data_IF_946824149687
#
_entry.id   IF_946824149687
#
_cell.length_a   1.000
_cell.length_b   1.000
_cell.length_c   1.000
_cell.angle_alpha   90.00
_cell.angle_beta   90.00
_cell.angle_gamma   90.00
#
_symmetry.space_group_name_H-M   'P 1'
#
loop_
_entity.id
_entity.type
_entity.pdbx_description
1 polymer ?
#
# COMPACT_ATOMS: atom_id res chain seq x y z
N UNK A 1 -15.49 20.01 -24.84
CA UNK A 1 -15.20 19.04 -24.47
C UNK A 1 -14.12 18.98 -24.07
N UNK A 2 -13.39 18.56 -22.91
CA UNK A 2 -12.07 18.99 -21.90
C UNK A 2 -11.25 17.72 -22.55
N UNK A 3 -10.09 17.78 -22.80
CA UNK A 3 -9.07 16.89 -22.72
C UNK A 3 -9.10 15.68 -21.49
N UNK A 4 -9.32 14.52 -21.72
CA UNK A 4 -9.29 13.92 -20.33
C UNK A 4 -7.88 13.16 -20.16
N UNK A 5 -7.03 13.14 -19.30
CA UNK A 5 -6.18 12.40 -19.00
C UNK A 5 -5.53 11.60 -19.30
N UNK A 6 -4.24 10.89 -19.84
CA UNK A 6 -4.47 9.45 -20.14
C UNK A 6 -5.05 8.34 -19.20
N UNK A 7 -4.76 8.33 -17.84
CA UNK A 7 -5.27 7.64 -16.54
C UNK A 7 -6.74 8.21 -16.49
N UNK A 8 -7.57 9.02 -16.79
CA UNK A 8 -8.64 9.20 -17.16
C UNK A 8 -9.32 8.07 -18.49
N UNK A 9 -8.94 7.96 -19.29
CA UNK A 9 -9.08 6.66 -20.42
C UNK A 9 -8.51 5.41 -20.11
N UNK A 10 -7.85 5.29 -19.49
CA UNK A 10 -7.14 4.06 -18.97
C UNK A 10 -8.72 3.30 -17.76
N UNK A 11 -9.23 4.80 -17.43
CA UNK A 11 -10.04 4.17 -16.17
C UNK A 11 -11.45 3.94 -17.11
N UNK A 12 -11.98 4.59 -18.16
CA UNK A 12 -13.29 4.49 -19.29
C UNK A 12 -12.99 3.35 -19.62
N UNK A 13 -11.76 3.09 -19.83
CA UNK A 13 -11.76 1.85 -20.82
C UNK A 13 -11.62 0.05 -19.91
N UNK A 14 -10.79 0.07 -18.72
CA UNK A 14 -11.45 -0.58 -17.78
C UNK A 14 -13.16 -0.57 -17.19
N UNK A 15 -13.46 0.12 -17.35
CA UNK A 15 -15.16 0.39 -16.78
C UNK A 15 -15.89 -0.32 -18.03
N UNK A 16 -15.09 -0.08 -19.04
CA UNK A 16 -16.18 -0.86 -20.10
C UNK A 16 -15.86 -2.35 -20.61
N UNK A 17 -14.77 -2.48 -20.36
CA UNK A 17 -14.47 -3.78 -20.24
C UNK A 17 -14.93 -5.08 -19.73
N UNK A 18 -15.14 -4.17 -17.78
CA UNK A 18 -15.88 -4.72 -17.07
C UNK A 18 -17.28 -5.08 -16.99
N UNK A 19 -17.97 -3.87 -17.59
CA UNK A 19 -19.16 -4.03 -18.17
C UNK A 19 -19.43 -4.89 -19.32
N UNK A 20 -18.45 -5.45 -20.19
CA UNK A 20 -18.36 -6.24 -21.18
C UNK A 20 -18.77 -7.54 -20.60
N UNK A 21 -17.54 -7.76 -19.78
CA UNK A 21 -17.40 -8.73 -19.08
C UNK A 21 -18.35 -9.64 -17.98
N UNK A 22 -19.10 -8.43 -17.30
CA UNK A 22 -20.43 -8.56 -16.07
C UNK A 22 -21.32 -9.12 -17.72
N UNK A 23 -21.55 -8.24 -18.53
CA UNK A 23 -22.87 -9.04 -19.43
C UNK A 23 -22.75 -10.33 -19.95
N UNK A 24 -21.23 -11.12 -20.37
CA UNK A 24 -21.27 -12.16 -20.46
C UNK A 24 -21.47 -13.36 -19.97
N UNK A 25 -21.13 -12.93 -18.64
CA UNK A 25 -21.02 -13.74 -17.66
C UNK A 25 -22.71 -13.98 -16.84
N UNK A 26 -24.01 -12.93 -17.04
CA UNK A 26 -24.81 -12.71 -16.62
C UNK A 26 -26.08 -13.16 -17.78
N UNK A 27 -25.79 -13.13 -18.80
CA UNK A 27 -26.08 -13.96 -20.46
C UNK A 27 -26.07 -15.38 -20.29
N UNK A 28 -24.78 -15.70 -19.96
CA UNK A 28 -24.51 -17.55 -19.91
C UNK A 28 -25.26 -18.09 -19.00
N UNK A 29 -25.21 -17.56 -17.81
CA UNK A 29 -25.88 -18.18 -16.22
C UNK A 29 -27.65 -18.94 -16.50
N UNK A 30 -28.23 -18.13 -16.69
CA UNK A 30 -29.22 -18.53 -17.47
C UNK A 30 -29.49 -19.28 -18.45
N UNK A 31 -28.96 -19.34 -18.96
CA UNK A 31 -28.75 -20.19 -20.53
C UNK A 31 -28.70 -21.41 -20.04
N UNK A 32 -27.12 -21.80 -19.06
CA UNK A 32 -26.86 -22.88 -18.42
C UNK A 32 -27.52 -23.19 -18.09
N UNK A 33 -28.54 -22.49 -16.76
CA UNK A 33 -29.61 -23.25 -15.97
C UNK A 33 -31.02 -23.87 -16.51
N UNK A 34 -31.23 -23.21 -17.45
CA UNK A 34 -32.65 -23.13 -18.38
C UNK A 34 -32.21 -24.70 -19.64
N UNK A 35 -30.57 -25.31 -19.99
CA UNK A 35 -30.57 -26.05 -20.41
C UNK A 35 -30.24 -27.37 -19.45
N UNK A 36 -29.64 -27.15 -18.35
CA UNK A 36 -29.71 -27.90 -17.06
C UNK A 36 -30.83 -28.23 -16.81
N UNK A 37 -31.69 -27.45 -16.66
CA UNK A 37 -33.32 -28.00 -16.36
C UNK A 37 -34.31 -28.23 -17.83
N UNK A 38 -33.82 -28.34 -18.25
CA UNK A 38 -34.66 -28.81 -19.55
C UNK A 38 -33.98 -30.67 -19.62
N UNK A 39 -33.22 -30.55 -19.68
CA UNK A 39 -31.90 -31.96 -19.65
C UNK A 39 -33.15 -32.66 -18.70
N UNK A 40 -32.72 -32.17 -17.13
CA UNK A 40 -33.56 -33.05 -16.06
C UNK A 40 -34.58 -33.61 -16.29
N UNK A 41 -35.90 -32.57 -17.32
CA UNK A 41 -37.01 -32.71 -17.54
C UNK A 41 -37.03 -33.84 -18.31
N UNK A 42 -36.31 -33.39 -19.72
CA UNK A 42 -36.55 -34.43 -20.68
C UNK A 42 -36.38 -35.96 -21.22
N UNK A 43 -35.46 -36.10 -20.03
CA UNK A 43 -34.88 -37.21 -19.83
C UNK A 43 -35.46 -37.76 -18.41
N UNK A 44 -36.82 -37.07 -17.99
CA UNK A 44 -36.78 -37.34 -16.84
C UNK A 44 -36.35 -37.90 -15.36
N UNK A 45 -35.05 -37.15 -14.97
CA UNK A 45 -33.55 -37.79 -14.76
C UNK A 45 -34.13 -37.16 -12.98
N UNK A 46 -35.06 -36.57 -12.95
CA UNK A 46 -35.51 -35.93 -11.15
C UNK A 46 -36.66 -36.97 -11.12
N UNK A 47 -37.30 -37.90 -11.60
CA UNK A 47 -38.85 -38.30 -11.32
C UNK A 47 -38.75 -40.02 -10.78
N UNK A 48 -37.25 -40.46 -10.54
CA UNK A 48 -36.96 -41.54 -10.03
C UNK A 48 -36.70 -41.55 -8.32
N UNK A 49 -37.01 -40.60 -7.79
CA UNK A 49 -36.94 -40.04 -6.51
C UNK A 49 -38.73 -40.84 -5.75
N UNK A 50 -39.46 -40.56 -6.46
CA UNK A 50 -40.72 -40.81 -5.81
C UNK A 50 -41.66 -41.30 -6.30
N UNK A 51 -41.98 -42.95 -6.40
CA UNK A 51 -42.89 -43.99 -5.97
C UNK A 51 -43.41 -44.56 -5.07
N UNK A 52 -44.23 -44.26 -4.20
CA UNK A 52 -44.65 -45.05 -2.72
C UNK A 52 -45.35 -46.20 -3.79
N UNK A 53 -45.03 -47.34 -3.05
CA UNK A 53 -45.83 -48.58 -3.90
C UNK A 53 -47.46 -48.67 -3.61
N UNK A 54 -47.39 -48.71 -4.91
CA UNK A 54 -49.50 -48.80 -5.13
C UNK A 54 -48.96 -50.38 -5.66
N UNK A 55 -50.11 -50.89 -4.90
CA UNK A 55 -50.89 -52.20 -4.81
C UNK A 55 -51.16 -52.75 -6.27
N UNK A 56 -50.83 -53.63 -6.51
CA UNK A 56 -52.17 -55.04 -7.61
C UNK A 56 -52.64 -55.81 -6.63
N UNK A 57 -53.59 -56.14 -6.66
CA UNK A 57 -54.05 -57.12 -5.86
C UNK A 57 -54.00 -58.43 -6.64
N UNK A 58 -53.90 -59.82 -5.77
CA UNK A 58 -54.88 -61.05 -6.05
C UNK A 58 -55.00 -61.75 -7.93
N UNK A 59 -53.83 -63.00 -7.57
CA UNK A 59 -54.49 -64.38 -7.98
C UNK A 59 -53.85 -65.50 -7.22
N UNK A 60 -54.29 -66.47 -6.45
CA UNK A 60 -53.96 -67.64 -5.86
C UNK A 60 -53.42 -68.62 -7.11
N UNK A 61 -52.48 -69.51 -6.43
CA UNK A 61 -52.31 -70.86 -6.21
C UNK A 61 -50.76 -71.31 -6.63
N UNK A 62 -50.22 -72.01 -5.28
CA UNK A 62 -49.80 -72.90 -5.18
C UNK A 62 -48.63 -73.95 -5.48
N UNK A 63 -47.67 -73.91 -4.83
CA UNK A 63 -46.30 -74.84 -5.07
C UNK A 63 -44.95 -74.52 -5.04
N UNK A 64 -44.29 -74.62 -3.89
CA UNK A 64 -42.60 -75.28 -3.94
C UNK A 64 -41.53 -74.46 -3.44
N UNK A 65 -40.98 -74.74 -2.61
CA UNK A 65 -39.70 -75.02 -1.89
C UNK A 65 -38.84 -74.00 -2.23
N UNK A 66 -37.96 -73.96 -0.91
CA UNK A 66 -36.54 -72.92 -0.58
C UNK A 66 -35.41 -72.61 -1.15
N UNK A 67 -34.60 -72.47 -1.58
CA UNK A 67 -32.87 -72.15 -1.58
C UNK A 67 -32.62 -72.95 -3.37
N UNK A 68 -31.79 -72.34 -3.57
CA UNK A 68 -30.59 -71.61 -3.04
C UNK A 68 -29.97 -70.70 -4.46
N UNK A 69 -29.40 -69.18 -4.07
CA UNK A 69 -28.65 -68.41 -5.40
C UNK A 69 -27.56 -69.04 -6.20
N UNK A 70 -27.95 -67.89 -6.84
CA UNK A 70 -27.01 -67.95 -8.10
C UNK A 70 -26.99 -66.21 -8.45
N UNK A 71 -25.12 -65.95 -8.07
CA UNK A 71 -24.90 -65.08 -8.26
C UNK A 71 -24.61 -64.38 -9.47
N UNK A 72 -25.03 -62.97 -9.56
CA UNK A 72 -24.23 -62.38 -11.07
C UNK A 72 -25.44 -61.18 -10.86
N UNK A 73 -24.44 -59.97 -10.23
CA UNK A 73 -25.06 -58.56 -10.19
C UNK A 73 -24.02 -57.39 -9.62
N UNK A 74 -23.00 -57.55 -10.01
CA UNK A 74 -21.98 -56.27 -9.27
C UNK A 74 -23.30 -55.17 -10.09
N UNK A 75 -22.96 -54.00 -8.53
CA UNK A 75 -23.59 -52.66 -8.93
C UNK A 75 -22.67 -52.46 -9.89
N UNK A 76 -22.96 -51.91 -11.14
CA UNK A 76 -21.96 -51.26 -11.78
C UNK A 76 -22.27 -49.53 -11.27
N UNK A 77 -21.14 -49.29 -11.19
CA UNK A 77 -21.50 -47.50 -10.46
C UNK A 77 -22.12 -46.67 -11.63
N UNK A 78 -23.35 -46.45 -11.17
CA UNK A 78 -24.62 -45.68 -12.08
C UNK A 78 -23.99 -44.31 -11.68
N UNK A 79 -23.46 -44.06 -12.49
CA UNK A 79 -22.67 -42.44 -12.60
C UNK A 79 -24.23 -42.09 -11.99
N UNK A 80 -23.77 -41.11 -11.06
CA UNK A 80 -25.46 -40.20 -10.43
C UNK A 80 -25.93 -39.85 -11.56
N UNK A 81 -27.47 -39.69 -11.33
CA UNK A 81 -28.53 -39.12 -12.55
C UNK A 81 -27.92 -37.58 -12.93
N UNK A 82 -27.02 -36.90 -12.07
CA UNK A 82 -26.06 -35.47 -11.64
C UNK A 82 -25.10 -35.37 -12.66
N UNK A 83 -24.33 -36.56 -12.29
CA UNK A 83 -22.89 -37.08 -13.17
C UNK A 83 -23.71 -36.86 -14.77
N UNK A 84 -24.58 -37.58 -15.03
CA UNK A 84 -25.43 -37.85 -16.88
C UNK A 84 -25.54 -36.38 -17.12
N UNK A 85 -26.29 -35.40 -16.57
CA UNK A 85 -26.57 -34.67 -16.80
C UNK A 85 -25.49 -33.90 -17.27
N UNK A 86 -24.57 -33.45 -16.27
CA UNK A 86 -23.19 -32.77 -16.22
C UNK A 86 -22.33 -32.95 -17.48
N UNK A 87 -22.09 -34.55 -17.51
CA UNK A 87 -21.55 -35.17 -19.03
C UNK A 87 -22.48 -34.30 -20.20
N UNK A 88 -23.72 -34.54 -20.13
CA UNK A 88 -24.40 -33.57 -21.33
C UNK A 88 -24.01 -32.31 -21.49
N UNK A 89 -24.31 -31.93 -20.19
CA UNK A 89 -23.96 -30.06 -20.28
C UNK A 89 -22.70 -30.08 -20.75
N UNK A 90 -21.65 -30.89 -20.19
CA UNK A 90 -19.79 -30.26 -20.84
C UNK A 90 -20.00 -30.64 -22.40
N UNK A 91 -20.81 -31.63 -22.87
CA UNK A 91 -20.76 -31.68 -24.59
C UNK A 91 -21.41 -30.48 -25.33
N UNK A 92 -22.52 -30.08 -24.71
CA UNK A 92 -23.20 -28.96 -25.59
C UNK A 92 -22.63 -27.87 -25.21
N UNK A 93 -22.39 -27.44 -23.77
CA UNK A 93 -21.36 -26.11 -23.40
C UNK A 93 -19.74 -25.98 -23.56
N UNK A 94 -19.57 -27.23 -23.99
CA UNK A 94 -17.77 -27.35 -24.24
C UNK A 94 -16.80 -26.17 -24.80
N UNK A 95 -17.41 -25.46 -25.26
CA UNK A 95 -16.98 -23.92 -26.23
C UNK A 95 -16.56 -22.74 -24.81
N UNK A 96 -17.36 -22.70 -23.68
CA UNK A 96 -17.79 -21.97 -22.94
C UNK A 96 -16.20 -21.47 -22.18
N UNK A 97 -15.68 -22.94 -21.39
CA UNK A 97 -14.42 -22.87 -21.19
C UNK A 97 -13.30 -21.78 -21.73
N UNK A 98 -12.97 -22.65 -23.26
CA UNK A 98 -12.08 -21.98 -23.91
C UNK A 98 -12.65 -20.34 -23.95
N UNK A 99 -13.78 -20.22 -24.49
CA UNK A 99 -14.03 -18.55 -25.23
C UNK A 99 -14.07 -17.57 -23.17
N UNK A 100 -14.32 -18.00 -22.80
CA UNK A 100 -14.46 -17.19 -21.30
C UNK A 100 -12.58 -16.86 -21.03
N UNK A 101 -11.82 -17.90 -21.41
CA UNK A 101 -10.25 -17.59 -21.32
C UNK A 101 -9.70 -16.66 -21.89
N UNK A 102 -10.61 -17.01 -23.46
CA UNK A 102 -9.73 -16.23 -24.51
C UNK A 102 -10.02 -14.29 -24.18
N UNK A 103 -11.11 -14.41 -23.67
CA UNK A 103 -11.78 -12.80 -22.71
C UNK A 103 -11.03 -12.31 -22.02
N UNK A 104 -10.70 -13.43 -21.24
CA UNK A 104 -10.18 -13.18 -20.04
C UNK A 104 -8.40 -12.75 -20.38
N UNK A 105 -7.90 -13.56 -21.42
CA UNK A 105 -6.43 -13.23 -22.34
C UNK A 105 -6.73 -11.87 -22.77
N UNK A 106 -7.57 -11.31 -23.77
CA UNK A 106 -8.01 -10.63 -24.39
C UNK A 106 -8.29 -8.92 -23.25
N UNK A 107 -8.92 -9.05 -21.99
CA UNK A 107 -8.59 -8.22 -20.65
C UNK A 107 -7.23 -8.04 -20.38
N UNK A 108 -6.58 -9.38 -20.11
CA UNK A 108 -5.24 -8.55 -19.37
C UNK A 108 -4.11 -8.27 -20.48
N UNK A 109 -4.33 -8.45 -22.01
CA UNK A 109 -3.54 -8.11 -22.88
C UNK A 109 -3.58 -6.32 -23.47
N UNK A 110 -5.16 -5.55 -22.71
CA UNK A 110 -5.65 -4.17 -22.89
C UNK A 110 -4.89 -4.12 -21.34
N UNK A 111 -5.29 -4.43 -20.48
CA UNK A 111 -4.71 -3.58 -19.19
C UNK A 111 -4.71 -5.10 -18.34
N UNK A 112 -3.48 -4.95 -17.46
CA UNK A 112 -3.66 -6.19 -16.39
C UNK A 112 -4.47 -5.67 -15.16
N UNK A 113 -4.41 -4.79 -14.92
CA UNK A 113 -5.39 -4.42 -14.05
C UNK A 113 -6.84 -4.73 -13.95
N UNK A 114 -7.49 -5.13 -15.01
CA UNK A 114 -8.72 -5.79 -15.76
C UNK A 114 -9.04 -6.84 -14.54
N UNK A 115 -7.80 -7.66 -14.42
CA UNK A 115 -7.64 -8.57 -13.28
C UNK A 115 -8.16 -8.45 -11.98
N UNK A 116 -8.69 -7.28 -11.81
CA UNK A 116 -8.77 -6.90 -10.47
C UNK A 116 -10.53 -7.47 -10.53
N UNK A 117 -11.48 -6.33 -11.56
CA UNK A 117 -12.75 -6.50 -11.86
C UNK A 117 -12.87 -7.98 -12.46
N UNK A 118 -12.50 -8.64 -13.27
CA UNK A 118 -12.86 -10.23 -13.19
C UNK A 118 -12.56 -10.86 -12.32
N UNK A 119 -11.76 -10.53 -10.80
CA UNK A 119 -11.64 -11.70 -9.77
C UNK A 119 -12.52 -11.16 -9.02
N UNK A 120 -13.26 -10.03 -8.70
CA UNK A 120 -14.43 -9.88 -8.07
C UNK A 120 -15.82 -10.22 -8.94
N UNK A 121 -15.67 -10.20 -9.88
CA UNK A 121 -16.90 -10.60 -10.91
C UNK A 121 -17.22 -12.13 -10.70
N UNK A 122 -16.12 -12.95 -11.66
CA UNK A 122 -15.97 -14.06 -11.76
C UNK A 122 -16.37 -14.79 -10.50
N UNK A 123 -15.84 -14.27 -9.02
CA UNK A 123 -16.49 -14.57 -7.90
C UNK A 123 -17.77 -14.77 -7.77
N UNK A 124 -18.18 -13.58 -7.95
CA UNK A 124 -19.22 -13.72 -7.34
C UNK A 124 -20.16 -14.09 -8.17
N UNK A 125 -20.07 -14.88 -9.89
CA UNK A 125 -21.12 -16.28 -10.36
C UNK A 125 -20.48 -17.13 -9.94
N UNK A 126 -19.10 -17.16 -9.48
CA UNK A 126 -18.71 -18.82 -9.10
C UNK A 126 -19.70 -19.20 -7.66
N UNK A 127 -19.74 -18.20 -6.83
CA UNK A 127 -20.54 -18.41 -5.62
C UNK A 127 -22.09 -18.45 -5.92
N UNK A 128 -22.41 -17.87 -6.57
CA UNK A 128 -24.02 -17.75 -6.95
C UNK A 128 -24.22 -19.36 -7.75
N UNK A 129 -23.33 -19.93 -8.22
CA UNK A 129 -23.71 -21.08 -9.05
C UNK A 129 -23.53 -22.48 -8.12
N UNK A 130 -22.26 -22.04 -7.15
CA UNK A 130 -22.06 -22.78 -5.84
C UNK A 130 -23.37 -23.09 -4.70
N UNK A 131 -23.99 -22.03 -4.66
CA UNK A 131 -25.32 -21.82 -3.46
C UNK A 131 -26.70 -22.97 -4.03
N UNK A 132 -26.42 -22.77 -5.65
CA UNK A 132 -27.77 -23.87 -6.35
C UNK A 132 -26.67 -25.50 -6.22
N UNK A 133 -25.91 -25.07 -7.35
CA UNK A 133 -25.28 -27.34 -7.03
C UNK A 133 -23.89 -26.91 -7.06
N UNK A 134 -22.93 -27.10 -5.95
CA UNK A 134 -21.72 -26.74 -6.15
C UNK A 134 -21.07 -27.92 -7.04
N UNK A 135 -22.06 -29.33 -7.45
CA UNK A 135 -20.91 -30.22 -8.65
C UNK A 135 -21.70 -30.08 -9.80
N UNK A 136 -22.62 -28.87 -9.68
CA UNK A 136 -23.02 -28.67 -11.52
C UNK A 136 -21.87 -28.37 -12.23
N UNK A 137 -22.22 -28.55 -13.75
CA UNK A 137 -21.45 -27.94 -14.64
C UNK A 137 -21.12 -26.39 -15.03
N UNK A 138 -21.86 -25.72 -14.65
CA UNK A 138 -21.74 -24.40 -14.43
C UNK A 138 -20.95 -24.07 -13.06
N UNK A 139 -20.96 -24.35 -11.84
CA UNK A 139 -19.74 -24.44 -11.02
C UNK A 139 -18.78 -24.67 -10.96
N UNK A 140 -19.01 -25.88 -11.81
CA UNK A 140 -17.23 -26.49 -12.05
C UNK A 140 -16.67 -25.51 -13.29
N UNK A 141 -17.28 -25.50 -14.09
CA UNK A 141 -16.55 -24.55 -15.59
C UNK A 141 -16.37 -23.05 -14.51
N UNK A 142 -17.09 -22.35 -13.95
CA UNK A 142 -16.66 -21.17 -13.79
C UNK A 142 -15.66 -21.27 -12.61
N UNK A 143 -15.28 -22.21 -11.93
CA UNK A 143 -14.08 -22.70 -10.91
C UNK A 143 -13.05 -22.31 -11.54
N UNK A 144 -13.08 -23.51 -12.77
CA UNK A 144 -12.04 -23.55 -13.54
C UNK A 144 -11.52 -21.82 -14.17
N UNK A 145 -12.36 -21.50 -14.63
CA UNK A 145 -11.89 -19.98 -15.05
C UNK A 145 -11.55 -19.23 -14.25
N UNK A 146 -12.01 -19.23 -12.71
CA UNK A 146 -11.75 -18.84 -11.81
C UNK A 146 -10.03 -18.45 -11.43
N UNK A 147 -9.61 -19.70 -11.46
CA UNK A 147 -8.08 -20.06 -10.83
C UNK A 147 -7.41 -19.22 -12.33
N UNK A 148 -7.95 -19.23 -13.21
CA UNK A 148 -6.84 -18.59 -14.81
C UNK A 148 -7.03 -16.84 -14.57
N UNK A 149 -8.10 -16.70 -13.61
CA UNK A 149 -8.65 -15.16 -13.66
C UNK A 149 -7.31 -14.83 -12.07
N UNK A 150 -7.31 -15.57 -11.01
CA UNK A 150 -6.81 -15.64 -10.04
C UNK A 150 -4.97 -15.53 -10.44
N UNK A 151 -4.63 -16.09 -11.04
CA UNK A 151 -3.47 -16.57 -11.75
C UNK A 151 -2.91 -15.39 -12.29
N UNK A 152 -3.82 -14.46 -13.21
CA UNK A 152 -3.52 -13.09 -13.51
C UNK A 152 -3.96 -12.27 -12.93
N UNK A 153 -4.54 -12.04 -11.95
CA UNK A 153 -4.18 -11.06 -10.73
C UNK A 153 -3.07 -11.28 -9.68
N UNK A 154 -2.60 -12.67 -9.68
CA UNK A 154 -1.36 -12.42 -8.88
C UNK A 154 -0.20 -12.09 -9.59
N UNK A 155 -0.18 -12.45 -10.79
CA UNK A 155 0.86 -12.24 -11.74
C UNK A 155 0.69 -10.47 -12.26
N UNK A 156 -0.19 -9.79 -11.94
CA UNK A 156 -0.28 -8.57 -11.96
C UNK A 156 0.06 -7.99 -10.67
N UNK A 157 0.01 -8.30 -9.43
CA UNK A 157 0.44 -8.15 -8.15
C UNK A 157 2.21 -8.27 -8.59
N UNK A 158 2.78 -9.28 -8.98
CA UNK A 158 3.70 -9.22 -9.38
C UNK A 158 4.90 -8.60 -10.13
N UNK A 159 4.11 -8.14 -11.28
CA UNK A 159 4.54 -7.53 -12.23
C UNK A 159 4.93 -6.02 -11.73
N UNK A 160 3.88 -5.39 -11.01
CA UNK A 160 3.68 -3.99 -10.51
C UNK A 160 5.49 -3.93 -9.39
N UNK A 161 5.08 -5.08 -8.32
CA UNK A 161 6.38 -5.34 -7.62
C UNK A 161 7.46 -5.18 -8.58
N UNK A 162 7.52 -5.90 -9.37
CA UNK A 162 9.34 -5.78 -10.35
C UNK A 162 9.14 -4.63 -10.86
N UNK A 163 8.16 -3.65 -11.61
CA UNK A 163 8.68 -2.84 -11.67
C UNK A 163 9.20 -1.35 -10.95
N UNK A 164 8.75 -1.55 -9.94
CA UNK A 164 9.18 -0.74 -8.88
C UNK A 164 10.78 -1.50 -8.36
N UNK A 165 11.16 -2.06 -8.65
CA UNK A 165 12.40 -2.76 -8.47
C UNK A 165 13.77 -2.01 -8.97
N UNK A 166 13.18 -1.81 -10.60
CA UNK A 166 13.57 -1.46 -12.12
C UNK A 166 13.76 -0.28 -12.40
N UNK A 167 12.87 0.45 -11.22
CA UNK A 167 13.36 1.78 -11.11
C UNK A 167 14.62 2.40 -11.12
N UNK A 168 15.05 3.35 -11.60
CA UNK A 168 16.39 4.08 -11.72
C UNK A 168 16.18 5.39 -12.33
N UNK A 169 16.51 6.43 -10.71
CA UNK A 169 16.52 7.85 -11.13
C UNK A 169 17.78 8.31 -11.50
N UNK A 170 17.64 9.48 -12.12
CA UNK A 170 19.10 10.10 -12.59
C UNK A 170 19.79 10.65 -11.12
N UNK A 171 21.13 10.56 -11.45
CA UNK A 171 21.68 10.68 -10.44
C UNK A 171 22.18 12.68 -10.08
N UNK A 172 21.64 13.08 -11.53
CA UNK A 172 21.56 14.28 -11.80
C UNK A 172 20.21 15.74 -11.53
N UNK A 173 19.24 14.54 -11.17
CA UNK A 173 18.02 14.92 -11.02
C UNK A 173 17.88 15.44 -9.21
N UNK A 174 16.86 16.56 -9.21
CA UNK A 174 16.16 16.55 -7.87
C UNK A 174 15.39 15.17 -7.54
N UNK A 175 15.20 14.06 -6.53
CA UNK A 175 13.82 13.67 -6.34
C UNK A 175 13.34 13.73 -5.67
N UNK A 176 11.45 13.86 -5.90
CA UNK A 176 10.39 14.29 -5.32
C UNK A 176 9.69 12.95 -5.54
N UNK A 177 8.07 13.06 -5.23
CA UNK A 177 7.58 11.43 -4.97
C UNK A 177 7.74 10.45 -6.02
N UNK A 178 8.06 9.47 -5.62
CA UNK A 178 8.99 8.41 -6.37
C UNK A 178 7.62 7.74 -7.51
N UNK A 179 7.57 7.72 -8.79
CA UNK A 179 6.54 7.43 -9.76
C UNK A 179 6.01 6.19 -8.98
N UNK A 180 6.22 5.38 -8.48
CA UNK A 180 5.73 3.79 -8.12
C UNK A 180 5.09 3.82 -6.51
N UNK A 181 5.36 5.04 -5.69
CA UNK A 181 4.47 5.77 -4.62
C UNK A 181 3.22 6.30 -4.84
N UNK A 182 3.37 6.84 -5.82
CA UNK A 182 2.34 7.94 -6.84
C UNK A 182 1.32 6.35 -7.38
N UNK A 183 1.74 5.63 -8.18
CA UNK A 183 1.43 4.38 -8.48
C UNK A 183 0.42 3.54 -7.91
N UNK A 184 1.20 3.57 -6.33
CA UNK A 184 0.68 2.51 -5.32
C UNK A 184 -0.84 3.46 -4.82
N UNK A 185 -0.64 4.66 -4.80
CA UNK A 185 -2.13 5.21 -4.47
C UNK A 185 -3.11 5.37 -5.29
N UNK A 186 -2.46 5.36 -6.47
CA UNK A 186 -3.75 5.30 -7.69
C UNK A 186 -4.38 3.55 -7.24
N UNK A 187 -3.63 2.62 -7.58
CA UNK A 187 -3.09 1.32 -7.31
C UNK A 187 -4.59 1.13 -6.63
N UNK A 188 -4.43 1.73 -5.40
CA UNK A 188 -4.99 1.51 -4.00
C UNK A 188 -6.35 2.01 -3.98
N UNK A 189 -6.62 3.11 -4.65
CA UNK A 189 -7.56 3.62 -4.85
C UNK A 189 -8.58 2.92 -5.73
N UNK A 190 -8.18 2.35 -6.82
CA UNK A 190 -8.69 1.77 -7.85
C UNK A 190 -9.24 0.63 -7.23
N UNK A 191 -8.60 -0.24 -6.52
CA UNK A 191 -8.61 -1.48 -5.85
C UNK A 191 -9.33 -1.31 -4.58
N UNK A 192 -9.66 -0.55 -3.85
CA UNK A 192 -10.63 -0.11 -2.85
C UNK A 192 -11.93 0.06 -3.15
N UNK A 193 -12.12 0.71 -4.47
CA UNK A 193 -13.14 0.70 -5.26
C UNK A 193 -13.76 -0.45 -5.75
N UNK A 194 -13.22 -1.29 -6.39
CA UNK A 194 -13.81 -2.54 -6.93
C UNK A 194 -13.85 -3.52 -5.51
N UNK A 195 -13.02 -3.91 -4.46
CA UNK A 195 -13.28 -5.16 -3.59
C UNK A 195 -14.03 -4.55 -2.63
N UNK A 196 -14.84 -3.50 -2.61
CA UNK A 196 -15.13 -3.10 -1.66
C UNK A 196 -17.23 -3.90 -1.51
N UNK A 197 -16.91 -4.42 -0.11
CA UNK A 197 -17.40 -5.55 0.01
C UNK A 197 -17.49 -7.09 -0.94
N UNK A 198 -16.39 -7.15 -1.46
CA UNK A 198 -16.17 -8.28 -1.80
C UNK A 198 -15.48 -9.54 -1.40
N UNK A 199 -16.10 -10.65 -1.54
CA UNK A 199 -15.80 -11.62 -1.12
C UNK A 199 -14.62 -12.24 -1.16
N UNK A 200 -13.70 -11.75 -2.09
CA UNK A 200 -12.23 -12.07 -2.31
C UNK A 200 -11.34 -10.96 -1.66
N UNK A 201 -12.07 -10.13 -0.65
CA UNK A 201 -11.09 -9.19 0.00
C UNK A 201 -9.72 -9.70 0.48
N UNK A 202 -9.83 -10.97 0.73
CA UNK A 202 -8.71 -11.69 1.72
C UNK A 202 -7.33 -11.72 0.51
N UNK A 203 -7.48 -11.89 -0.31
CA UNK A 203 -6.46 -11.86 -1.67
C UNK A 203 -5.86 -10.31 -2.08
N UNK A 204 -6.94 -9.67 -1.39
CA UNK A 204 -6.51 -8.08 -1.83
C UNK A 204 -5.50 -7.86 -0.90
N UNK A 205 -5.75 -7.95 0.20
CA UNK A 205 -5.09 -7.74 1.24
C UNK A 205 -3.59 -8.04 1.55
N UNK A 206 -3.96 -9.67 1.07
CA UNK A 206 -2.43 -10.24 0.92
C UNK A 206 -1.45 -9.46 -0.12
N UNK A 207 -2.26 -9.00 -1.25
CA UNK A 207 -1.09 -8.48 -2.45
C UNK A 207 -0.78 -6.73 -1.87
N UNK A 208 -1.59 -6.47 -0.45
CA UNK A 208 -1.35 -4.85 -0.47
C UNK A 208 -0.03 -5.37 0.49
N UNK A 209 0.09 -5.97 1.66
CA UNK A 209 0.89 -6.60 2.34
C UNK A 209 2.49 -6.78 1.45
N UNK A 210 2.07 -7.33 0.45
CA UNK A 210 3.56 -7.32 -0.48
C UNK A 210 4.20 -6.01 -1.07
N UNK A 211 2.63 -5.68 -1.92
CA UNK A 211 3.44 -3.96 -2.28
C UNK A 211 3.58 -3.18 -1.20
N UNK A 212 3.19 -2.66 -0.73
CA UNK A 212 3.63 -1.70 0.24
C UNK A 212 5.09 -2.39 0.68
N UNK A 213 5.27 -3.35 1.09
CA UNK A 213 6.64 -3.52 1.51
C UNK A 213 8.06 -3.47 0.15
N UNK A 214 7.34 -3.97 -0.91
CA UNK A 214 8.10 -3.57 -2.05
C UNK A 214 8.57 -2.11 -2.39
N UNK A 215 7.37 -1.04 -2.06
CA UNK A 215 7.43 0.62 -1.74
C UNK A 215 8.33 1.00 -1.00
N UNK A 216 8.16 0.56 0.40
CA UNK A 216 9.17 0.81 1.28
C UNK A 216 10.26 0.48 1.27
N UNK A 217 10.61 -0.89 0.58
CA UNK A 217 12.13 -0.98 0.35
C UNK A 217 13.21 -0.07 -1.10
N UNK A 218 12.03 -0.01 -1.62
CA UNK A 218 12.48 0.85 -3.10
C UNK A 218 12.70 2.17 -2.32
N UNK A 219 11.59 2.74 -1.75
CA UNK A 219 12.07 4.17 -0.95
C UNK A 219 13.10 4.33 -0.49
N UNK A 220 13.47 3.33 0.58
CA UNK A 220 14.75 3.19 0.73
C UNK A 220 16.48 3.10 0.24
N UNK A 221 16.03 2.27 -0.99
CA UNK A 221 17.14 2.37 -1.95
C UNK A 221 17.41 3.51 -2.92
N UNK A 222 16.07 3.90 -3.14
CA UNK A 222 16.55 5.33 -3.37
C UNK A 222 16.76 6.02 -3.39
N UNK A 223 16.82 6.52 -1.94
CA UNK A 223 16.96 7.22 -1.12
C UNK A 223 18.50 7.54 -0.69
N UNK A 224 19.31 6.26 -0.54
CA UNK A 224 20.50 5.48 -0.37
C UNK A 224 21.06 5.77 -1.58
N UNK A 225 20.68 5.86 -2.97
CA UNK A 225 21.50 6.36 -4.41
C UNK A 225 21.19 7.83 -4.76
N UNK A 226 20.31 8.78 -3.86
CA UNK A 226 19.96 9.73 -4.03
C UNK A 226 21.29 10.55 -4.09
N UNK A 227 21.88 11.67 -4.83
CA UNK A 227 22.99 12.60 -4.87
C UNK A 227 22.23 13.69 -4.91
N UNK A 228 21.46 14.04 -5.55
CA UNK A 228 21.40 15.64 -5.37
C UNK A 228 20.17 15.97 -4.05
N UNK A 229 19.33 15.02 -4.13
CA UNK A 229 18.24 15.40 -2.91
C UNK A 229 19.20 14.71 -1.60
N UNK A 230 18.63 15.16 -0.65
CA UNK A 230 19.49 14.97 1.02
C UNK A 230 18.26 13.50 0.94
N UNK A 231 19.19 12.48 1.51
CA UNK A 231 18.42 11.22 1.67
C UNK A 231 16.80 11.25 2.76
N UNK A 232 17.45 12.11 3.51
CA UNK A 232 16.64 11.99 4.97
C UNK A 232 14.93 12.86 4.32
N UNK A 233 15.73 13.93 2.96
CA UNK A 233 14.34 15.01 2.25
C UNK A 233 13.94 13.41 1.59
N UNK A 234 14.58 12.49 0.69
CA UNK A 234 13.55 11.47 -0.06
C UNK A 234 12.87 10.38 0.78
N UNK A 235 13.32 10.46 2.25
CA UNK A 235 12.90 9.24 2.88
C UNK A 235 11.25 9.99 3.19
N UNK A 236 11.25 11.45 3.78
CA UNK A 236 10.71 12.08 4.43
C UNK A 236 9.27 12.56 3.63
N UNK A 237 9.37 13.14 2.49
CA UNK A 237 8.55 13.10 1.55
C UNK A 237 7.89 12.16 1.15
N UNK A 238 8.34 10.94 0.91
CA UNK A 238 7.52 9.59 0.40
C UNK A 238 6.79 9.18 1.26
N UNK A 239 7.73 9.31 2.99
CA UNK A 239 6.65 8.48 3.78
C UNK A 239 5.85 9.07 3.65
N UNK A 240 5.90 10.86 4.32
CA UNK A 240 4.62 11.69 4.10
C UNK A 240 3.47 11.14 3.42
N UNK A 241 4.14 10.90 1.80
CA UNK A 241 2.98 10.74 1.21
C UNK A 241 2.33 9.42 1.09
N UNK A 242 3.02 8.30 1.68
CA UNK A 242 2.08 6.86 2.10
C UNK A 242 1.20 6.82 3.00
N UNK A 243 1.96 8.04 4.34
CA UNK A 243 1.08 7.90 5.21
C UNK A 243 -0.09 8.69 4.94
N UNK A 244 -0.31 9.90 4.15
CA UNK A 244 -1.62 10.71 3.81
C UNK A 244 -2.22 9.75 3.16
N UNK A 245 -1.71 8.81 2.17
CA UNK A 245 -2.49 7.77 1.45
C UNK A 245 -2.82 6.73 2.00
N UNK A 246 -2.28 6.41 2.86
CA UNK A 246 -3.20 5.10 3.94
C UNK A 246 -4.02 5.67 4.56
N UNK A 247 -3.87 7.02 5.25
CA UNK A 247 -4.91 7.48 6.18
C UNK A 247 -6.39 7.97 5.71
N UNK A 248 -5.90 8.36 4.04
CA UNK A 248 -6.85 8.75 3.71
C UNK A 248 -8.24 7.58 3.04
N UNK A 249 -7.53 6.31 2.95
CA UNK A 249 -7.77 5.11 2.21
C UNK A 249 -8.68 4.22 3.10
N UNK A 250 -7.83 4.65 4.69
CA UNK A 250 -7.82 3.68 5.36
C UNK A 250 -8.23 1.69 5.38
N UNK A 251 -7.14 1.84 4.54
CA UNK A 251 -6.92 0.18 4.54
C UNK A 251 -6.43 -0.53 5.84
N UNK A 252 -8.01 -1.59 6.54
CA UNK A 252 -7.76 -1.66 7.59
C UNK A 252 -6.33 -3.04 7.95
N UNK A 253 -6.05 -4.01 6.41
CA UNK A 253 -4.84 -4.84 6.70
C UNK A 253 -3.18 -3.92 6.64
N UNK A 254 -3.45 -2.25 6.31
CA UNK A 254 -1.84 -1.70 6.81
C UNK A 254 -2.07 -0.92 7.70
N UNK A 255 -3.06 -1.07 9.07
CA UNK A 255 -2.29 0.01 9.79
C UNK A 255 -1.25 -0.18 10.63
N UNK A 256 -0.42 -1.13 9.92
CA UNK A 256 0.59 -1.46 10.92
C UNK A 256 2.00 -0.46 10.25
N UNK A 257 1.95 -1.30 8.44
CA UNK A 257 2.34 -0.10 7.65
C UNK A 257 2.41 1.64 7.81
N UNK A 258 0.78 1.99 8.10
CA UNK A 258 0.43 3.50 8.12
C UNK A 258 1.43 3.93 9.01
N UNK A 259 1.62 2.88 10.48
CA UNK A 259 1.94 3.77 11.83
C UNK A 259 3.49 3.96 11.47
N UNK A 260 3.94 2.62 10.89
CA UNK A 260 5.33 2.50 10.03
C UNK A 260 5.71 4.05 9.37
N UNK A 261 4.88 4.31 8.74
CA UNK A 261 5.34 5.31 7.23
C UNK A 261 5.23 6.30 8.66
N UNK A 262 4.44 6.91 8.85
CA UNK A 262 4.66 8.20 9.86
C UNK A 262 5.44 7.95 10.93
N UNK A 263 6.38 6.74 11.21
CA UNK A 263 7.25 6.84 12.16
C UNK A 263 8.61 7.71 11.29
N UNK A 264 8.50 6.79 10.13
CA UNK A 264 9.93 7.28 9.70
C UNK A 264 9.66 8.15 8.66
N UNK A 265 8.14 8.86 8.72
CA UNK A 265 8.26 10.25 7.94
C UNK A 265 8.68 11.16 9.05
N UNK A 266 8.56 10.92 10.33
CA UNK A 266 9.04 12.01 11.52
C UNK A 266 10.18 11.46 12.06
N UNK A 267 10.59 10.45 11.87
CA UNK A 267 12.10 10.62 12.06
C UNK A 267 13.44 10.84 11.06
N UNK A 268 12.64 10.89 9.60
CA UNK A 268 13.77 11.46 8.73
C UNK A 268 13.50 13.14 8.79
N UNK A 269 12.44 13.50 9.29
CA UNK A 269 12.15 15.20 9.62
C UNK A 269 13.03 15.75 10.59
N UNK A 270 12.75 14.86 12.07
CA UNK A 270 14.01 15.32 12.71
C UNK A 270 15.26 15.51 12.19
N UNK A 271 15.88 13.83 12.05
CA UNK A 271 17.18 14.25 11.65
C UNK A 271 17.61 15.17 10.00
N UNK A 272 16.91 14.86 9.19
CA UNK A 272 17.28 16.52 8.45
C UNK A 272 16.94 17.84 8.83
N UNK A 273 15.95 18.13 10.44
CA UNK A 273 15.82 19.35 10.80
C UNK A 273 17.18 19.40 11.45
N UNK A 274 17.86 18.33 12.59
CA UNK A 274 19.16 18.40 13.26
C UNK A 274 20.53 18.49 12.36
N UNK A 275 20.62 18.03 11.47
CA UNK A 275 21.64 18.17 10.53
C UNK A 275 21.72 18.88 9.59
N UNK A 276 20.39 20.17 9.43
CA UNK A 276 20.93 21.12 8.41
C UNK A 276 21.12 22.52 9.82
N UNK A 277 20.75 22.30 10.53
CA UNK A 277 20.68 23.29 11.73
C UNK A 277 21.86 23.37 12.32
N UNK A 278 22.56 22.11 12.19
CA UNK A 278 23.99 21.92 12.79
C UNK A 278 24.84 23.19 11.86
N UNK A 279 24.38 23.40 10.64
CA UNK A 279 25.08 24.56 9.96
C UNK A 279 25.29 26.05 10.38
N UNK A 280 24.31 26.74 10.41
CA UNK A 280 24.16 27.85 10.88
C UNK A 280 25.27 27.88 12.21
N UNK A 281 24.99 27.15 13.24
CA UNK A 281 25.59 27.08 14.70
C UNK A 281 27.03 26.57 14.76
N UNK A 282 27.62 26.16 14.10
CA UNK A 282 28.48 25.20 13.84
C UNK A 282 29.82 24.85 14.73
N UNK A 283 30.42 26.06 15.27
CA UNK A 283 31.16 26.67 16.16
C UNK A 283 30.72 26.36 17.23
N UNK A 284 29.40 27.29 17.70
CA UNK A 284 28.73 27.32 18.51
C UNK A 284 28.39 25.92 19.15
N UNK A 285 28.04 24.89 18.14
CA UNK A 285 27.68 23.28 17.99
C UNK A 285 28.76 23.18 19.04
N UNK A 286 29.87 22.90 18.45
CA UNK A 286 31.39 22.11 18.20
C UNK A 286 32.35 22.81 19.93
N UNK A 287 32.34 24.27 19.95
CA UNK A 287 32.58 24.56 21.79
C UNK A 287 31.46 23.76 22.88
N UNK A 288 30.32 23.78 22.56
CA UNK A 288 29.17 23.12 23.47
C UNK A 288 29.20 21.69 23.68
N UNK A 289 29.55 20.87 22.94
CA UNK A 289 29.80 19.73 22.75
C UNK A 289 31.12 18.70 23.44
N UNK A 290 32.47 20.43 22.97
CA UNK A 290 33.43 20.29 23.38
C UNK A 290 33.25 20.38 25.05
N UNK A 291 32.35 20.96 25.39
CA UNK A 291 32.04 21.56 27.00
C UNK A 291 31.37 19.72 27.83
N UNK A 292 30.46 19.58 26.54
CA UNK A 292 29.75 18.41 27.32
C UNK A 292 30.83 17.12 27.57
N UNK A 293 31.12 16.45 26.43
CA UNK A 293 32.43 15.45 26.73
C UNK A 293 33.61 15.89 27.75
N UNK A 294 33.44 17.22 28.25
CA UNK A 294 34.75 17.27 29.71
C UNK A 294 33.89 16.74 30.80
N UNK A 295 32.37 17.56 30.83
CA UNK A 295 31.44 17.02 32.10
C UNK A 295 31.65 15.71 32.13
N UNK A 296 31.17 14.87 30.67
CA UNK A 296 31.47 13.32 30.44
C UNK A 296 32.93 12.77 31.24
N UNK A 297 33.61 13.52 30.85
CA UNK A 297 35.20 12.77 31.26
C UNK A 297 35.09 12.96 33.03
N UNK A 298 34.08 13.48 33.61
CA UNK A 298 33.57 13.63 34.99
C UNK A 298 34.79 15.33 35.50
N UNK A 299 34.90 15.83 34.72
CA UNK A 299 35.00 17.63 35.50
C UNK A 299 33.95 17.74 35.76
N UNK A 300 33.59 18.75 36.79
CA UNK A 300 32.40 18.96 37.55
C UNK A 300 32.09 20.15 36.49
N UNK A 301 31.15 20.57 36.77
CA UNK A 301 30.09 21.28 35.52
C UNK A 301 30.65 23.18 35.92
N UNK A 302 31.01 23.39 37.00
CA UNK A 302 31.78 24.47 37.97
C UNK A 302 33.31 24.74 37.55
N UNK A 303 33.85 23.72 37.41
CA UNK A 303 34.85 23.34 36.91
C UNK A 303 35.51 23.70 35.29
N UNK A 304 34.30 23.41 34.52
CA UNK A 304 34.43 23.61 33.31
C UNK A 304 35.10 25.08 32.82
N UNK A 305 34.74 26.42 33.08
CA UNK A 305 35.59 27.17 33.31
C UNK A 305 37.13 27.49 33.07
N UNK A 306 37.57 26.46 34.44
CA UNK A 306 39.03 26.69 34.28
C UNK A 306 39.41 26.06 33.43
N UNK A 307 39.17 25.13 32.59
CA UNK A 307 39.92 24.66 31.48
C UNK A 307 40.20 25.44 30.34
N UNK A 308 41.52 25.17 29.62
CA UNK A 308 42.05 26.45 28.99
C UNK A 308 41.38 26.39 27.80
N UNK A 309 40.91 25.14 27.03
CA UNK A 309 40.15 25.38 25.92
C UNK A 309 38.62 25.82 25.69
N UNK A 310 38.22 25.59 27.13
CA UNK A 310 36.63 26.12 27.28
C UNK A 310 36.57 27.45 28.03
N UNK A 311 36.98 28.11 28.34
CA UNK A 311 37.24 28.79 30.04
C UNK A 311 36.53 29.97 29.15
N UNK A 312 35.78 30.90 30.14
CA UNK A 312 35.17 31.95 29.36
C UNK A 312 35.60 33.36 28.70
N UNK A 313 36.53 33.15 28.55
CA UNK A 313 36.99 34.65 27.06
C UNK A 313 36.81 33.50 25.99
N UNK A 314 36.95 32.27 25.71
CA UNK A 314 36.94 31.46 24.89
C UNK A 314 35.29 30.89 24.51
N UNK A 315 34.45 31.21 25.87
CA UNK A 315 32.91 30.71 25.23
C UNK A 315 32.76 32.35 24.83
N UNK A 316 33.09 33.66 25.27
CA UNK A 316 33.18 34.99 24.72
C UNK A 316 33.28 35.26 23.42
N UNK A 317 34.15 34.39 23.17
CA UNK A 317 34.97 34.80 21.58
C UNK A 317 33.57 34.34 21.06
N UNK A 318 33.40 32.54 20.56
CA UNK A 318 32.62 31.74 20.14
C UNK A 318 31.13 32.71 20.16
N UNK A 319 30.72 33.23 21.10
CA UNK A 319 29.54 33.71 21.00
C UNK A 319 29.53 34.90 20.21
N UNK A 320 30.04 35.79 20.13
CA UNK A 320 30.63 37.28 19.38
C UNK A 320 30.80 36.47 17.90
N UNK A 321 30.79 35.40 17.59
CA UNK A 321 30.88 35.11 16.27
C UNK A 321 29.26 35.02 15.35
N UNK A 322 28.56 35.04 16.73
CA UNK A 322 27.21 34.99 15.75
C UNK A 322 26.23 36.17 16.72
N UNK A 323 26.15 37.03 16.22
CA UNK A 323 25.28 37.97 16.86
C UNK A 323 24.33 37.98 16.02
N UNK A 324 23.15 38.76 16.03
CA UNK A 324 21.76 38.13 15.70
C UNK A 324 21.93 38.64 13.72
N UNK A 325 22.38 39.16 13.00
CA UNK A 325 22.13 39.44 12.08
C UNK A 325 23.14 38.32 11.33
N UNK A 326 24.21 37.94 12.02
CA UNK A 326 24.63 36.87 11.13
C UNK A 326 23.58 35.64 10.97
N UNK A 327 23.10 35.31 12.28
CA UNK A 327 21.88 33.87 12.98
C UNK A 327 21.03 34.28 11.89
N UNK A 328 20.11 35.66 11.51
CA UNK A 328 19.23 35.88 11.08
C UNK A 328 19.73 35.45 9.21
N UNK A 329 21.03 35.91 9.08
CA UNK A 329 21.36 35.57 7.58
C UNK A 329 21.67 34.13 7.63
N UNK A 330 21.93 33.36 8.59
CA UNK A 330 22.44 31.73 8.45
C UNK A 330 20.76 31.11 8.17
N UNK A 331 20.06 31.46 9.34
CA UNK A 331 18.60 30.66 8.78
C UNK A 331 17.98 31.26 7.33
N UNK A 332 18.13 32.28 6.93
CA UNK A 332 17.67 33.00 5.58
C UNK A 332 18.36 32.15 4.50
N UNK A 333 19.59 31.78 4.35
CA UNK A 333 19.93 30.56 3.78
C UNK A 333 19.69 29.10 3.81
N UNK A 334 19.65 28.82 5.26
CA UNK A 334 18.40 27.73 5.37
C UNK A 334 17.66 27.38 4.89
N UNK A 335 16.48 28.56 5.21
CA UNK A 335 15.36 28.75 4.25
C UNK A 335 15.52 28.28 2.74
N UNK A 336 16.02 29.03 2.04
CA UNK A 336 16.62 29.04 0.47
C UNK A 336 16.91 27.24 0.47
N UNK A 337 17.81 27.17 1.24
CA UNK A 337 18.11 25.84 0.69
C UNK A 337 17.51 24.96 1.19
N UNK A 338 16.41 25.05 2.05
CA UNK A 338 15.63 23.85 2.65
C UNK A 338 14.35 23.86 1.31
N UNK A 339 13.96 24.89 0.81
CA UNK A 339 12.75 25.27 -0.27
C UNK A 339 13.42 24.45 -1.64
N UNK A 340 14.70 24.93 -1.90
CA UNK A 340 15.36 23.97 -3.07
C UNK A 340 15.06 22.30 -3.08
N UNK A 341 15.59 21.62 -1.49
CA UNK A 341 15.34 20.71 -1.44
C UNK A 341 14.18 19.85 -1.59
N UNK A 342 12.93 20.69 -1.32
CA UNK A 342 11.52 19.93 -0.97
C UNK A 342 10.86 19.88 -2.54
N UNK A 343 9.75 18.98 -2.70
CA UNK A 343 9.20 19.26 -3.38
C UNK A 343 7.85 20.05 -3.61
N UNK A 344 7.74 20.37 -4.75
CA UNK A 344 6.37 21.54 -4.18
C UNK A 344 4.86 20.73 -3.82
N UNK A 345 4.77 19.20 -4.65
CA UNK A 345 3.49 18.50 -4.45
C UNK A 345 3.26 18.26 -2.79
N UNK A 346 4.29 18.12 -2.24
CA UNK A 346 3.83 17.75 -0.82
C UNK A 346 3.58 18.96 0.22
N UNK A 347 4.29 20.47 0.16
CA UNK A 347 3.44 21.77 0.27
C UNK A 347 4.10 21.42 1.44
N UNK A 348 5.29 20.97 2.22
CA UNK A 348 6.18 20.39 3.28
C UNK A 348 7.04 21.64 4.07
N UNK A 349 7.29 22.87 3.09
CA UNK A 349 8.00 23.35 3.43
C UNK A 349 7.70 24.53 4.74
N UNK A 350 6.86 24.89 4.84
CA UNK A 350 6.09 25.37 6.15
C UNK A 350 6.21 24.79 7.65
N UNK A 351 5.95 23.09 7.49
CA UNK A 351 5.96 22.25 8.40
C UNK A 351 7.30 22.03 8.84
N UNK A 352 8.54 21.76 7.70
CA UNK A 352 9.76 21.88 8.38
C UNK A 352 10.20 22.60 8.49
N UNK A 353 9.64 23.86 8.12
CA UNK A 353 10.41 25.23 8.65
C UNK A 353 9.97 25.62 10.30
N UNK A 354 9.01 25.21 10.44
CA UNK A 354 8.62 24.88 11.64
C UNK A 354 8.88 24.15 13.03
N UNK A 355 9.00 22.66 12.48
CA UNK A 355 10.15 21.96 13.34
C UNK A 355 11.24 22.41 12.99
N UNK A 356 12.19 22.99 12.07
CA UNK A 356 13.59 24.04 12.22
C UNK A 356 13.41 24.89 13.39
N UNK A 357 12.15 26.03 13.32
CA UNK A 357 12.06 26.88 14.21
C UNK A 357 12.39 26.09 15.84
N UNK A 358 11.53 25.07 16.14
CA UNK A 358 11.42 24.42 17.75
C UNK A 358 12.67 23.70 17.77
N UNK A 359 13.28 23.41 16.89
CA UNK A 359 14.54 22.77 17.14
C UNK A 359 15.94 23.81 17.64
N UNK A 360 15.59 24.97 16.61
CA UNK A 360 16.55 25.81 16.84
C UNK A 360 16.39 26.39 18.50
N UNK A 361 15.24 26.95 18.69
CA UNK A 361 14.95 27.37 19.74
C UNK A 361 15.21 26.69 21.59
N UNK A 362 14.77 24.62 20.81
CA UNK A 362 15.34 23.91 21.73
C UNK A 362 17.22 23.83 21.56
N UNK A 363 18.04 24.07 20.66
CA UNK A 363 19.52 24.14 20.78
C UNK A 363 19.86 25.51 21.67
N UNK A 364 19.41 26.47 21.34
CA UNK A 364 19.19 27.76 22.12
C UNK A 364 18.96 27.59 23.51
N UNK A 365 17.82 27.07 24.06
CA UNK A 365 18.03 26.69 25.52
C UNK A 365 18.70 25.74 26.13
N UNK A 366 19.33 24.74 25.42
CA UNK A 366 20.20 23.94 25.52
C UNK A 366 21.77 24.18 26.14
N UNK A 367 21.96 25.49 24.87
CA UNK A 367 22.95 26.37 25.56
C UNK A 367 23.13 27.06 26.34
N UNK A 368 21.88 28.02 26.97
CA UNK A 368 21.92 29.14 28.07
C UNK A 368 21.73 28.27 29.36
N UNK A 369 21.25 26.50 29.21
CA UNK A 369 21.27 25.98 30.20
C UNK A 369 22.48 25.08 30.26
N UNK A 370 24.15 25.09 29.43
CA UNK A 370 24.92 25.48 29.59
C UNK A 370 25.68 25.99 30.49
N UNK A 371 25.94 27.10 29.67
CA UNK A 371 26.29 28.84 30.24
C UNK A 371 25.69 28.87 31.47
N UNK A 372 24.69 29.02 31.96
CA UNK A 372 23.97 28.88 33.40
C UNK A 372 25.12 27.44 34.57
N UNK A 373 25.04 26.67 33.84
CA UNK A 373 25.72 25.28 34.82
C UNK A 373 27.44 25.58 35.21
N UNK A 374 27.98 25.69 33.66
CA UNK A 374 29.06 25.46 33.71
C UNK A 374 30.23 26.35 33.92
N UNK A 375 29.44 27.98 33.76
CA UNK A 375 29.96 29.66 33.70
C UNK A 375 28.99 30.33 34.38
N UNK A 376 28.84 29.45 36.52
CA UNK A 376 28.34 30.64 36.66
C UNK A 376 28.73 31.96 37.42
N UNK A 377 27.90 33.55 37.24
CA UNK A 377 28.42 33.98 38.05
C UNK A 377 28.93 35.21 36.82
N UNK A 378 29.64 34.65 35.53
CA UNK A 378 30.15 34.64 34.09
C UNK A 378 29.67 35.94 33.69
N UNK A 379 28.74 36.53 33.92
CA UNK A 379 27.85 37.11 33.07
C UNK A 379 27.08 37.27 31.59
N UNK A 380 28.05 36.14 31.29
CA UNK A 380 27.59 35.71 29.83
C UNK A 380 26.47 34.90 29.29
N UNK A 381 25.90 35.54 28.46
CA UNK A 381 24.39 35.19 27.78
C UNK A 381 24.33 35.44 26.14
N UNK A 382 23.72 34.34 25.71
CA UNK A 382 23.81 34.34 24.03
C UNK A 382 23.25 35.84 23.43
N UNK A 383 23.76 36.69 22.55
CA UNK A 383 23.35 38.04 22.00
C UNK A 383 22.08 38.02 21.10
N UNK A 384 21.23 36.84 21.26
CA UNK A 384 20.01 36.98 20.59
C UNK A 384 19.07 36.74 22.03
N UNK A 385 17.79 36.94 21.58
CA UNK A 385 16.87 36.38 22.70
C UNK A 385 16.00 35.17 21.73
N UNK A 386 15.26 34.32 22.42
CA UNK A 386 13.76 33.67 21.91
C UNK A 386 13.02 34.28 21.21
N UNK A 387 12.78 35.20 21.47
CA UNK A 387 11.72 36.41 20.80
C UNK A 387 12.12 36.93 19.36
N UNK A 388 13.54 37.29 19.47
CA UNK A 388 14.58 37.45 18.22
C UNK A 388 14.32 36.53 17.29
N UNK A 389 14.26 35.03 17.53
CA UNK A 389 14.58 33.99 16.94
C UNK A 389 13.24 33.61 15.89
N UNK A 390 11.84 33.89 17.06
CA UNK A 390 10.41 33.69 16.47
C UNK A 390 11.21 34.97 15.40
N UNK A 391 11.02 36.36 15.66
CA UNK A 391 10.95 37.12 14.58
C UNK A 391 11.80 36.66 13.48
N UNK A 392 12.74 36.22 13.50
CA UNK A 392 13.79 36.22 12.61
C UNK A 392 13.21 35.31 11.62
N UNK A 393 12.64 34.02 12.10
CA UNK A 393 12.19 32.94 11.44
C UNK A 393 10.65 33.41 10.61
N UNK A 394 9.92 33.93 11.42
CA UNK A 394 8.65 34.80 10.59
C UNK A 394 8.76 35.57 9.56
N UNK A 395 9.84 36.57 9.57
CA UNK A 395 9.88 37.52 8.78
C UNK A 395 10.70 37.05 7.32
N UNK A 396 11.51 35.55 7.86
CA UNK A 396 12.24 34.84 6.85
C UNK A 396 11.10 34.03 5.68
N UNK A 397 10.12 33.54 6.83
CA UNK A 397 8.95 32.94 5.87
C UNK A 397 8.14 34.01 5.40
N UNK A 398 7.64 35.33 5.82
CA UNK A 398 7.19 36.00 4.81
C UNK A 398 7.81 36.47 4.08
N UNK A 399 8.84 36.91 3.92
CA UNK A 399 9.55 36.84 2.68
C UNK A 399 10.04 36.24 1.48
N UNK A 400 9.46 35.36 1.20
CA UNK A 400 9.59 33.73 0.33
C UNK A 400 7.99 33.50 0.25
#
# INVERSE_FOLDING_TARGET
MGNMSASDLDVADRTKFDKIFEQVLSELEPLCLAEQDFISKFFKLQQHQSMPGTMTEADDLDGGTLSRQHNSGAPLPVSSEKDMIRQMMTRIFRCIEPELNNLIALGDKIDSFNSLYMLVKMSHHVWTAQNVDPASFLSTTLGNVLVTVKRNFDKCISNQIRQMEEVKISKKSKVGILPFVAEFEEFAGLAESIFKNAERRGDLDKAYTKLIRGVFVNVEKVANESQKTPRDVVMMENFHHIFATLSRLKISCLEAEKKEAKQKYTDHLQSYVIYSLGQPLEKLNHFFEGVEARVAQGIREEEVSYQLAFNKQELRKVIKEYPGKEVKKGLDNLYKKVDKHLCEEENLLQVVWHSMQDEFIRQYKHFEGLIARCYPGSGVTMEFTIQDILDYCSSIAQSH
#
